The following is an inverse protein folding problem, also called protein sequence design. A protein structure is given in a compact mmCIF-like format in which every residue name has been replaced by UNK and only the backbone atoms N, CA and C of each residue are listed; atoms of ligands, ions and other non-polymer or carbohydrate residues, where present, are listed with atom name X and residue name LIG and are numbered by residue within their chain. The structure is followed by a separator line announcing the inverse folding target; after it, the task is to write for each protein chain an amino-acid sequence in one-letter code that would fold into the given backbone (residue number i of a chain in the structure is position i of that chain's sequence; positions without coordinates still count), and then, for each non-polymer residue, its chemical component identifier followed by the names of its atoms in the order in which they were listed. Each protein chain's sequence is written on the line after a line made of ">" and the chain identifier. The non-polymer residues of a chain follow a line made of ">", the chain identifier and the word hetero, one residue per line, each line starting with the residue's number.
data_IF_303015905116
#
_entry.id   IF_303015905116
#
_cell.length_a   1.000
_cell.length_b   1.000
_cell.length_c   1.000
_cell.angle_alpha   90.00
_cell.angle_beta   90.00
_cell.angle_gamma   90.00
#
_symmetry.space_group_name_H-M   'P 1'
#
loop_
_entity.id
_entity.type
_entity.pdbx_description
1 polymer ?
#
# COMPACT_ATOMS: atom_id res chain seq x y z
N UNK A 1 -15.86 19.37 1.63
CA UNK A 1 -14.85 18.72 1.93
C UNK A 1 -13.88 17.18 1.45
N UNK A 2 -12.89 17.47 2.06
CA UNK A 2 -11.82 16.62 1.70
C UNK A 2 -11.38 15.43 3.04
N UNK A 3 -11.56 13.90 2.46
CA UNK A 3 -11.37 12.97 3.48
C UNK A 3 -9.48 12.80 3.51
N UNK A 4 -9.09 12.60 4.58
CA UNK A 4 -7.44 12.68 4.36
C UNK A 4 -7.34 12.03 6.15
N UNK A 5 -8.50 11.48 6.53
CA UNK A 5 -8.33 10.39 7.67
C UNK A 5 -8.99 8.76 7.17
N UNK A 6 -8.20 8.24 8.02
CA UNK A 6 -9.06 6.27 7.51
C UNK A 6 -9.07 6.40 9.26
N UNK A 7 -9.32 4.84 9.82
CA UNK A 7 -9.82 3.97 10.73
C UNK A 7 -11.32 5.05 11.71
N UNK A 8 -11.35 4.21 12.68
CA UNK A 8 -12.77 4.30 13.48
C UNK A 8 -11.88 4.93 14.91
N UNK A 9 -11.24 3.88 15.61
CA UNK A 9 -10.19 3.99 17.09
C UNK A 9 -9.30 3.97 16.34
N UNK A 10 -8.39 3.39 16.24
CA UNK A 10 -7.26 3.53 15.24
C UNK A 10 -7.27 4.42 14.08
N UNK A 11 -7.32 5.08 14.13
CA UNK A 11 -7.42 6.49 12.95
C UNK A 11 -5.98 7.45 12.76
N UNK A 12 -5.96 7.39 11.28
CA UNK A 12 -4.68 8.29 11.31
C UNK A 12 -5.42 9.53 9.77
N UNK A 13 -5.05 10.84 10.06
CA UNK A 13 -4.75 11.81 9.44
C UNK A 13 -3.44 11.95 8.85
N UNK A 14 -3.29 11.53 7.39
CA UNK A 14 -2.07 12.51 6.39
C UNK A 14 -2.41 13.97 6.00
N UNK A 15 -0.84 14.26 5.60
CA UNK A 15 -1.19 15.95 4.96
C UNK A 15 0.58 16.29 4.72
N UNK A 16 0.37 17.12 3.88
CA UNK A 16 2.04 17.54 3.22
C UNK A 16 1.65 17.15 1.72
N UNK A 17 2.87 17.98 0.90
CA UNK A 17 2.77 17.01 -0.70
C UNK A 17 3.91 17.01 -1.05
N UNK A 18 4.13 16.56 -2.25
CA UNK A 18 5.50 15.57 -2.95
C UNK A 18 6.53 16.36 -2.88
N UNK A 19 6.13 18.43 -3.15
CA UNK A 19 7.64 19.16 -3.21
C UNK A 19 7.20 20.56 -1.94
N UNK A 20 6.14 20.33 -0.87
CA UNK A 20 6.12 21.01 0.00
C UNK A 20 7.32 20.70 0.95
N UNK A 21 7.46 21.20 2.11
CA UNK A 21 8.24 21.25 3.33
C UNK A 21 8.84 19.95 3.94
N UNK A 22 7.51 19.53 3.98
CA UNK A 22 7.08 18.03 4.28
C UNK A 22 5.61 17.63 4.42
N UNK A 23 6.00 16.19 4.43
CA UNK A 23 4.96 15.20 4.63
C UNK A 23 4.47 14.49 5.92
N UNK A 24 3.10 14.53 6.85
CA UNK A 24 3.44 14.29 7.93
C UNK A 24 1.90 13.24 8.54
N UNK A 25 1.61 12.66 9.36
CA UNK A 25 0.61 11.99 9.94
C UNK A 25 0.30 12.35 11.66
N UNK A 26 -0.99 12.56 11.73
CA UNK A 26 -0.95 12.17 12.91
C UNK A 26 -1.75 10.85 13.33
N UNK A 27 -1.38 9.93 14.05
CA UNK A 27 -2.02 8.96 14.43
C UNK A 27 -2.76 9.25 15.87
N UNK A 28 -4.05 8.63 16.18
CA UNK A 28 -4.88 8.38 17.11
C UNK A 28 -5.53 7.46 17.31
N UNK A 29 -6.17 7.18 18.70
CA UNK A 29 -6.83 5.76 19.60
C UNK A 29 -5.84 4.66 19.48
N UNK A 30 -3.99 5.26 19.69
CA UNK A 30 -3.08 4.54 20.37
C UNK A 30 -3.18 4.26 21.75
N UNK A 31 -3.18 3.02 22.25
CA UNK A 31 -3.27 2.77 23.42
C UNK A 31 -1.97 3.07 24.14
N UNK A 32 -2.42 3.60 25.72
CA UNK A 32 -1.00 3.92 26.33
C UNK A 32 0.10 2.94 27.03
N UNK A 33 1.00 3.44 26.99
CA UNK A 33 2.06 2.76 27.65
C UNK A 33 2.77 1.26 26.79
N UNK A 34 2.66 1.56 25.23
CA UNK A 34 3.48 0.75 24.37
C UNK A 34 4.76 1.45 24.13
N UNK A 35 5.79 0.58 23.75
CA UNK A 35 7.45 0.74 23.88
C UNK A 35 7.09 1.62 22.34
N UNK A 36 7.39 2.99 21.55
CA UNK A 36 7.75 3.25 20.57
C UNK A 36 8.78 4.05 20.48
N UNK A 37 9.11 4.43 19.44
CA UNK A 37 10.34 5.22 19.03
C UNK A 37 10.30 5.19 17.91
N UNK A 38 11.31 5.73 17.13
CA UNK A 38 11.69 6.61 15.41
C UNK A 38 12.32 5.34 14.98
N UNK A 39 12.64 4.25 15.67
CA UNK A 39 14.12 2.86 15.57
C UNK A 39 12.95 1.94 15.52
N UNK A 40 11.44 1.76 15.92
CA UNK A 40 10.59 0.76 15.87
C UNK A 40 9.57 1.49 14.13
N UNK A 41 10.17 2.06 13.66
CA UNK A 41 9.08 3.24 12.55
C UNK A 41 10.15 2.68 11.07
N UNK A 42 11.29 3.37 11.49
CA UNK A 42 12.17 3.38 10.37
C UNK A 42 12.72 2.27 9.36
N UNK A 43 12.60 1.24 9.99
CA UNK A 43 12.93 0.37 9.27
C UNK A 43 11.68 -0.21 8.22
N UNK A 44 10.50 0.14 8.30
CA UNK A 44 9.41 -0.05 7.37
C UNK A 44 9.34 1.18 6.33
N UNK A 45 10.13 2.38 6.83
CA UNK A 45 9.91 3.45 5.70
C UNK A 45 10.81 3.37 5.03
N UNK A 46 12.38 2.58 5.50
CA UNK A 46 13.35 2.10 4.71
C UNK A 46 12.81 0.92 3.61
N UNK A 47 11.98 0.21 3.93
CA UNK A 47 11.67 -0.87 2.90
C UNK A 47 11.06 -0.09 1.70
N UNK A 48 10.14 0.68 2.49
CA UNK A 48 9.29 1.40 1.37
C UNK A 48 9.97 2.92 0.57
N UNK A 49 11.32 3.63 0.60
CA UNK A 49 11.67 4.59 0.36
C UNK A 49 12.34 4.49 -1.40
N UNK A 50 12.53 5.45 -1.97
CA UNK A 50 12.64 5.68 -3.37
C UNK A 50 14.36 5.42 -3.31
N UNK A 51 14.89 4.99 -4.54
CA UNK A 51 16.62 4.51 -4.87
C UNK A 51 16.71 3.34 -4.33
N UNK A 52 15.81 2.76 -4.08
CA UNK A 52 16.57 1.22 -3.49
C UNK A 52 17.09 0.28 -4.25
N UNK A 53 16.52 0.65 -5.55
CA UNK A 53 17.47 -0.78 -6.60
C UNK A 53 17.65 0.54 -7.97
N UNK A 54 18.06 -0.55 -9.24
CA UNK A 54 17.92 0.03 -10.42
C UNK A 54 16.70 0.08 -11.42
N UNK A 55 15.92 -0.62 -10.38
CA UNK A 55 14.44 -0.73 -10.75
C UNK A 55 13.59 0.12 -10.06
N UNK A 56 14.31 0.85 -9.73
CA UNK A 56 12.87 2.28 -9.06
C UNK A 56 13.07 3.33 -9.43
N UNK A 57 12.78 4.38 -8.81
CA UNK A 57 12.85 6.17 -9.42
C UNK A 57 14.30 6.08 -8.73
N UNK A 58 14.94 6.83 -9.55
CA UNK A 58 15.98 7.84 -9.36
C UNK A 58 15.80 8.72 -7.84
N UNK A 59 14.90 9.04 -7.60
CA UNK A 59 15.02 10.03 -6.31
C UNK A 59 15.49 9.55 -5.18
N UNK A 60 16.26 10.41 -4.24
CA UNK A 60 17.07 9.97 -3.47
C UNK A 60 15.78 10.53 -2.19
N UNK A 61 15.49 9.59 -1.03
CA UNK A 61 15.15 10.20 -0.08
C UNK A 61 15.08 9.77 1.42
N UNK A 62 15.85 10.00 2.29
CA UNK A 62 16.36 9.26 3.57
C UNK A 62 15.03 8.68 4.27
N UNK A 63 13.79 9.37 4.10
CA UNK A 63 12.55 9.29 4.54
C UNK A 63 12.97 9.00 6.28
N UNK A 64 13.49 9.99 6.78
CA UNK A 64 14.08 9.82 8.21
C UNK A 64 12.87 10.37 9.10
N UNK A 65 12.35 9.82 9.66
CA UNK A 65 10.81 10.07 10.86
C UNK A 65 11.27 10.89 12.17
N UNK A 66 10.47 11.79 12.62
CA UNK A 66 10.40 12.23 13.62
C UNK A 66 9.50 12.25 14.69
N UNK A 67 9.48 11.78 15.67
CA UNK A 67 8.14 11.99 16.63
C UNK A 67 7.97 12.96 17.12
N UNK A 68 7.46 13.86 17.32
CA UNK A 68 7.05 15.13 17.48
C UNK A 68 5.73 15.34 19.12
N UNK A 69 5.49 14.20 19.03
CA UNK A 69 4.10 14.08 20.52
C UNK A 69 3.59 12.84 20.45
N UNK A 70 3.07 12.54 21.48
CA UNK A 70 2.12 11.28 22.01
C UNK A 70 2.88 10.17 22.58
N UNK A 71 4.26 10.51 22.93
CA UNK A 71 5.25 9.30 23.75
C UNK A 71 6.40 10.33 25.22
N UNK A 72 6.16 9.75 26.07
CA UNK A 72 7.37 10.27 27.11
C UNK A 72 8.31 8.97 27.44
N UNK A 73 9.17 8.92 27.73
CA UNK A 73 9.64 8.11 27.87
C UNK A 73 10.13 6.66 27.39
N UNK A 74 10.14 6.82 25.76
CA UNK A 74 10.25 5.89 24.74
C UNK A 74 8.77 4.61 24.63
N UNK A 75 7.69 5.37 25.26
CA UNK A 75 6.48 5.20 25.48
C UNK A 75 5.45 5.89 25.56
N UNK A 76 4.18 5.13 24.64
CA UNK A 76 3.25 6.12 24.03
C UNK A 76 2.01 6.35 25.32
N UNK A 77 1.78 7.10 25.48
CA UNK A 77 1.09 8.15 25.97
C UNK A 77 -0.63 8.03 26.36
N UNK A 78 -1.20 7.34 25.18
CA UNK A 78 -2.38 7.44 25.16
C UNK A 78 -2.91 8.81 24.27
N UNK A 79 -2.13 9.70 23.93
CA UNK A 79 -2.80 11.12 23.30
C UNK A 79 -2.20 10.88 21.63
N UNK A 80 -2.69 11.48 20.59
CA UNK A 80 -2.15 11.67 19.59
C UNK A 80 -0.72 11.81 18.88
N UNK A 81 -0.60 11.12 18.49
CA UNK A 81 1.39 10.67 17.82
C UNK A 81 1.11 11.43 16.88
N UNK A 82 1.74 12.53 16.71
CA UNK A 82 2.66 13.19 15.42
C UNK A 82 3.95 12.82 14.84
N UNK A 83 3.91 12.46 13.53
CA UNK A 83 4.97 12.31 12.73
C UNK A 83 4.89 13.24 11.57
N UNK A 84 6.49 13.64 11.49
CA UNK A 84 7.20 14.68 10.69
C UNK A 84 8.12 13.77 9.47
N UNK A 85 8.65 14.05 8.25
CA UNK A 85 9.16 13.24 7.25
C UNK A 85 9.60 14.83 6.62
N UNK A 86 10.65 15.49 6.78
CA UNK A 86 11.30 16.61 5.70
C UNK A 86 11.37 16.20 4.40
N UNK A 87 10.77 16.76 3.42
CA UNK A 87 11.39 16.51 1.85
C UNK A 87 12.61 17.04 1.45
N UNK A 88 13.16 16.54 0.74
CA UNK A 88 15.02 16.75 0.59
C UNK A 88 15.70 16.67 -0.65
N UNK A 89 15.12 15.74 -1.72
CA UNK A 89 15.10 16.00 -2.88
C UNK A 89 14.49 16.11 -3.86
N UNK A 90 13.63 17.36 -3.96
CA UNK A 90 12.30 18.07 -4.63
C UNK A 90 12.95 18.65 -5.63
N UNK A 91 12.79 18.41 -6.84
CA UNK A 91 13.51 19.40 -8.10
C UNK A 91 12.15 19.95 -9.07
N UNK A 92 11.94 21.09 -8.76
CA UNK A 92 10.37 21.73 -9.22
C UNK A 92 10.25 22.08 -10.47
N UNK A 93 11.86 22.37 -11.18
CA UNK A 93 12.59 22.58 -11.98
C UNK A 93 11.70 21.42 -13.15
N UNK A 94 11.88 20.45 -13.39
CA UNK A 94 11.41 19.34 -13.73
C UNK A 94 10.12 19.40 -14.29
N UNK A 95 9.06 20.46 -13.97
CA UNK A 95 7.63 19.77 -13.94
C UNK A 95 6.89 21.35 -15.20
N UNK A 96 8.04 21.90 -15.11
CA UNK A 96 7.13 23.33 -16.34
C UNK A 96 6.43 22.95 -17.28
N UNK A 97 6.40 22.35 -17.99
CA UNK A 97 5.80 21.78 -19.19
C UNK A 97 4.19 21.08 -18.78
N UNK A 98 4.15 20.58 -17.38
CA UNK A 98 2.73 20.23 -16.71
C UNK A 98 2.17 21.18 -16.14
N UNK A 99 2.62 22.70 -16.50
CA UNK A 99 2.57 23.60 -14.88
C UNK A 99 0.75 23.90 -16.06
N UNK A 100 1.06 24.03 -17.51
CA UNK A 100 -0.65 24.41 -18.07
C UNK A 100 -1.41 22.93 -18.96
N UNK A 101 -0.92 21.62 -18.72
CA UNK A 101 -1.45 20.78 -19.39
C UNK A 101 -1.54 19.46 -18.55
N UNK A 102 -2.47 18.65 -18.86
CA UNK A 102 -2.86 17.25 -17.80
C UNK A 102 -2.64 16.44 -18.38
N UNK A 103 -1.77 15.50 -17.28
CA UNK A 103 -1.36 14.02 -17.91
C UNK A 103 -2.23 13.43 -17.69
N UNK A 104 -2.43 12.59 -19.17
CA UNK A 104 -3.46 11.38 -19.21
C UNK A 104 -3.41 10.45 -17.99
N UNK A 105 -4.55 10.19 -17.51
CA UNK A 105 -4.33 9.08 -16.89
C UNK A 105 -3.77 9.19 -15.46
N UNK A 106 -3.57 10.65 -14.97
CA UNK A 106 -2.75 11.32 -13.88
C UNK A 106 -4.20 11.97 -13.04
N UNK A 107 -4.02 12.11 -11.80
CA UNK A 107 -5.17 13.23 -10.88
C UNK A 107 -4.81 14.30 -11.73
N UNK A 108 -4.41 14.97 -12.38
CA UNK A 108 -4.03 16.50 -12.54
C UNK A 108 -5.62 16.87 -12.84
N UNK A 109 -6.05 16.66 -13.81
CA UNK A 109 -7.57 16.88 -13.88
C UNK A 109 -8.55 17.10 -12.94
N UNK A 110 -8.59 15.82 -12.73
CA UNK A 110 -9.86 15.49 -11.52
C UNK A 110 -9.40 16.56 -9.93
N UNK A 111 -8.23 16.69 -9.80
CA UNK A 111 -7.79 17.99 -9.15
C UNK A 111 -7.61 19.02 -8.77
N UNK A 112 -7.73 19.44 -10.44
CA UNK A 112 -8.03 20.91 -10.88
C UNK A 112 -9.57 21.13 -11.04
N UNK A 113 -10.56 20.13 -11.61
CA UNK A 113 -11.75 20.47 -11.51
C UNK A 113 -12.26 20.68 -9.98
N UNK A 114 -12.11 19.53 -9.07
CA UNK A 114 -12.73 19.59 -7.74
C UNK A 114 -12.10 20.66 -6.59
N UNK A 115 -10.95 21.26 -7.05
CA UNK A 115 -10.31 22.05 -5.93
C UNK A 115 -10.13 23.56 -6.55
N UNK A 116 -10.74 23.94 -7.89
CA UNK A 116 -9.85 24.95 -8.44
C UNK A 116 -8.59 25.16 -8.75
N UNK A 117 -7.62 24.52 -7.95
CA UNK A 117 -6.07 24.61 -8.44
C UNK A 117 -5.45 22.93 -7.93
N UNK A 118 -4.14 22.99 -8.19
CA UNK A 118 -3.40 21.89 -8.41
C UNK A 118 -2.09 22.44 -7.81
N UNK A 119 -1.74 21.59 -7.37
CA UNK A 119 -0.13 21.65 -7.27
C UNK A 119 0.74 20.76 -8.02
N UNK A 120 0.94 21.32 -9.55
CA UNK A 120 1.70 20.30 -10.85
C UNK A 120 2.89 20.03 -10.51
N UNK A 121 4.04 20.41 -9.30
CA UNK A 121 4.97 19.88 -8.75
C UNK A 121 4.60 18.62 -8.25
N UNK A 122 5.12 17.94 -9.09
CA UNK A 122 5.59 15.83 -8.76
C UNK A 122 4.04 15.44 -8.27
N UNK A 123 2.88 16.48 -8.67
CA UNK A 123 1.61 15.94 -8.39
C UNK A 123 0.74 15.79 -7.05
N UNK A 124 1.45 16.96 -5.95
CA UNK A 124 1.05 17.26 -4.91
C UNK A 124 1.10 15.95 -4.06
N UNK A 125 -0.63 15.84 -3.24
CA UNK A 125 -0.74 14.69 -2.53
C UNK A 125 -1.38 13.50 -3.61
N UNK A 126 -1.58 13.60 -4.44
CA UNK A 126 -1.54 12.68 -5.77
C UNK A 126 -0.77 11.62 -6.04
N UNK A 127 0.90 12.38 -5.82
CA UNK A 127 2.09 11.38 -5.54
C UNK A 127 2.21 10.35 -4.66
N UNK A 128 2.75 9.09 -5.24
CA UNK A 128 2.91 8.03 -4.21
C UNK A 128 4.39 8.64 -2.87
N UNK A 129 4.48 9.74 -2.60
CA UNK A 129 5.44 10.64 -1.97
C UNK A 129 4.55 10.60 -0.04
N UNK A 130 3.32 10.47 -0.27
CA UNK A 130 2.54 10.17 0.43
C UNK A 130 2.31 9.05 1.49
N UNK A 131 2.23 7.97 1.09
CA UNK A 131 2.30 6.74 1.06
C UNK A 131 3.46 6.45 2.03
N UNK A 132 4.82 7.37 2.81
CA UNK A 132 5.44 7.31 3.39
C UNK A 132 4.96 7.83 5.05
N UNK A 133 3.82 8.01 4.83
CA UNK A 133 2.96 8.64 6.13
C UNK A 133 2.17 7.24 6.49
N UNK A 134 1.69 6.67 5.49
CA UNK A 134 1.17 5.25 5.59
C UNK A 134 1.38 4.29 6.78
N UNK A 135 2.85 4.20 5.73
CA UNK A 135 4.11 3.14 6.01
C UNK A 135 4.56 3.14 7.78
N UNK A 136 4.65 4.98 8.09
CA UNK A 136 4.48 5.38 9.25
C UNK A 136 3.34 5.01 10.49
N UNK A 137 2.15 5.08 10.25
CA UNK A 137 1.16 4.56 10.71
C UNK A 137 0.94 3.06 10.79
N UNK A 138 1.51 2.45 9.70
CA UNK A 138 1.54 0.93 10.05
C UNK A 138 2.74 0.56 11.22
N UNK A 139 3.82 0.85 11.11
CA UNK A 139 4.52 0.37 11.97
C UNK A 139 3.75 0.65 13.49
N UNK A 140 3.66 1.77 13.70
CA UNK A 140 2.71 1.78 15.20
C UNK A 140 1.42 0.68 15.21
N UNK A 141 0.65 0.61 13.75
CA UNK A 141 -0.24 -0.62 13.90
C UNK A 141 0.03 -1.94 14.40
N UNK A 142 1.38 -1.98 13.74
CA UNK A 142 1.71 -3.68 14.04
C UNK A 142 2.40 -3.62 15.70
N UNK A 143 2.55 -2.56 16.57
CA UNK A 143 2.65 -2.73 17.94
C UNK A 143 1.43 -2.82 18.98
N UNK A 144 0.46 -2.09 17.96
CA UNK A 144 -1.00 -2.66 18.78
C UNK A 144 -1.27 -4.35 18.81
N UNK A 145 -1.49 -4.72 17.51
CA UNK A 145 -1.76 -5.77 16.89
C UNK A 145 -0.63 -6.73 17.76
N UNK A 146 0.73 -6.74 18.04
CA UNK A 146 1.50 -7.48 18.97
C UNK A 146 1.19 -7.55 20.01
N UNK A 147 0.60 -6.47 20.65
CA UNK A 147 -0.50 -5.86 22.26
C UNK A 147 -1.17 -6.55 22.16
N UNK A 148 -2.01 -6.85 21.25
CA UNK A 148 -3.59 -7.00 21.40
C UNK A 148 -3.94 -8.71 21.19
N UNK A 149 -3.15 -9.34 20.52
CA UNK A 149 -2.91 -10.75 19.65
C UNK A 149 -2.07 -11.56 20.75
N UNK A 150 -2.27 -12.69 21.11
CA UNK A 150 -1.42 -13.42 21.97
C UNK A 150 -0.24 -13.81 20.95
N UNK A 151 -1.01 -14.28 19.90
CA UNK A 151 -0.33 -15.20 18.57
C UNK A 151 0.70 -14.12 18.01
N UNK A 152 1.64 -14.95 17.69
CA UNK A 152 2.50 -13.73 16.52
C UNK A 152 1.95 -13.41 15.41
N UNK A 153 1.70 -13.02 15.30
CA UNK A 153 0.97 -12.22 13.88
C UNK A 153 2.05 -11.78 12.85
N UNK A 154 1.75 -12.59 11.49
CA UNK A 154 3.33 -11.94 10.56
C UNK A 154 2.08 -11.62 9.32
N UNK A 155 2.60 -10.27 8.85
CA UNK A 155 1.96 -9.48 7.43
C UNK A 155 3.10 -9.73 6.57
N UNK A 156 2.83 -10.38 5.47
CA UNK A 156 3.54 -10.34 4.71
C UNK A 156 3.33 -10.11 3.06
N UNK A 157 3.86 -9.05 2.54
CA UNK A 157 3.67 -8.33 1.07
C UNK A 157 4.35 -9.30 0.08
N UNK A 158 3.91 -9.77 -0.96
CA UNK A 158 4.61 -10.35 -1.98
C UNK A 158 4.04 -9.41 -3.80
N UNK A 159 4.81 -8.95 -4.68
CA UNK A 159 4.65 -9.19 -5.76
C UNK A 159 4.30 -10.34 -6.54
N UNK A 160 3.40 -10.17 -6.98
CA UNK A 160 3.17 -12.00 -7.67
C UNK A 160 2.70 -11.70 -9.26
N UNK A 161 2.84 -10.31 -9.85
CA UNK A 161 2.62 -10.14 -11.27
C UNK A 161 3.11 -8.75 -11.72
N UNK A 162 3.89 -8.36 -12.97
CA UNK A 162 4.68 -7.63 -12.98
C UNK A 162 3.90 -7.87 -14.93
N UNK A 163 3.46 -6.76 -15.44
CA UNK A 163 3.06 -7.07 -16.63
C UNK A 163 2.37 -8.88 -17.12
N UNK A 164 2.42 -9.55 -17.61
CA UNK A 164 1.79 -10.62 -17.91
C UNK A 164 2.40 -11.42 -17.52
N UNK A 165 3.42 -11.28 -16.77
CA UNK A 165 4.38 -12.22 -16.01
C UNK A 165 4.02 -12.45 -14.33
N UNK A 166 3.65 -13.31 -14.42
CA UNK A 166 2.64 -13.98 -13.01
C UNK A 166 3.65 -15.07 -12.49
N UNK A 167 4.30 -15.30 -11.13
CA UNK A 167 5.11 -16.12 -10.34
C UNK A 167 4.24 -17.34 -10.66
N UNK A 168 5.16 -18.74 -10.46
CA UNK A 168 4.58 -19.68 -10.32
C UNK A 168 4.43 -20.29 -8.73
N UNK A 169 3.60 -20.18 -7.97
CA UNK A 169 2.84 -20.67 -6.76
C UNK A 169 3.60 -21.65 -6.34
N UNK A 170 3.89 -22.93 -7.08
CA UNK A 170 4.78 -24.10 -6.25
C UNK A 170 5.72 -23.39 -5.32
N UNK A 171 6.41 -22.46 -6.13
CA UNK A 171 7.87 -22.00 -6.45
C UNK A 171 8.27 -21.02 -4.81
N UNK A 172 6.79 -21.10 -4.10
CA UNK A 172 6.25 -19.89 -3.44
C UNK A 172 7.44 -19.93 -2.00
N UNK A 173 8.41 -18.91 -1.88
CA UNK A 173 9.52 -19.44 -0.60
C UNK A 173 9.53 -17.50 0.16
N UNK A 174 8.78 -17.62 1.00
CA UNK A 174 8.74 -16.33 2.33
C UNK A 174 9.91 -16.27 2.49
N UNK A 175 11.41 -16.70 2.80
CA UNK A 175 12.64 -16.41 2.96
C UNK A 175 13.09 -15.78 1.81
N UNK A 176 12.59 -15.77 0.74
CA UNK A 176 13.40 -14.85 -0.79
C UNK A 176 13.10 -13.60 -0.78
N UNK A 177 11.41 -13.37 -0.12
CA UNK A 177 10.87 -12.29 -0.74
C UNK A 177 11.67 -10.90 -0.34
N UNK A 178 12.28 -10.85 0.84
CA UNK A 178 13.04 -9.67 1.42
C UNK A 178 14.40 -9.62 0.73
N UNK A 179 14.89 -10.70 -0.20
CA UNK A 179 16.16 -10.83 -0.52
C UNK A 179 16.13 -10.90 -1.84
N UNK A 180 15.52 -10.16 -2.32
CA UNK A 180 15.38 -9.61 -3.81
C UNK A 180 14.72 -8.08 -3.84
N UNK A 181 14.92 -7.19 -4.85
CA UNK A 181 14.55 -6.12 -5.06
C UNK A 181 13.21 -5.68 -5.46
N UNK A 182 12.46 -7.05 -5.89
CA UNK A 182 11.14 -7.25 -6.24
C UNK A 182 10.14 -7.41 -5.18
N UNK A 183 10.69 -7.77 -4.43
CA UNK A 183 9.97 -8.49 -2.95
C UNK A 183 9.30 -9.72 -3.70
N UNK A 184 9.43 -10.76 -4.34
CA UNK A 184 9.26 -11.71 -5.38
C UNK A 184 9.18 -13.02 -4.18
N UNK A 185 7.93 -14.12 -4.38
CA UNK A 185 8.70 -14.64 -3.54
C UNK A 185 9.06 -16.13 -4.39
N UNK A 186 9.19 -16.25 -5.82
CA UNK A 186 9.64 -16.83 -6.55
C UNK A 186 10.72 -16.57 -6.98
N UNK A 187 11.93 -17.19 -7.32
CA UNK A 187 13.59 -16.78 -7.91
C UNK A 187 13.07 -16.37 -9.27
N UNK A 188 12.55 -18.21 -10.14
CA UNK A 188 13.17 -17.93 -11.64
C UNK A 188 12.34 -16.73 -12.07
N UNK A 189 11.09 -15.83 -11.91
CA UNK A 189 10.67 -14.79 -12.11
C UNK A 189 11.58 -13.76 -12.51
N UNK A 190 12.13 -13.66 -11.27
CA UNK A 190 12.85 -12.37 -11.53
C UNK A 190 13.75 -11.94 -12.61
N UNK A 191 14.82 -12.59 -13.37
CA UNK A 191 15.31 -12.28 -14.52
C UNK A 191 14.20 -12.39 -15.94
N UNK A 192 12.92 -12.45 -16.10
CA UNK A 192 12.13 -12.11 -16.54
C UNK A 192 11.57 -10.77 -16.33
N UNK A 193 11.35 -10.38 -15.00
CA UNK A 193 10.27 -8.44 -14.62
C UNK A 193 12.02 -7.86 -14.78
N UNK A 194 12.82 -8.40 -14.83
CA UNK A 194 13.98 -7.39 -15.06
C UNK A 194 14.27 -6.96 -16.50
N UNK A 195 13.91 -8.16 -17.29
CA UNK A 195 13.90 -7.70 -18.74
C UNK A 195 12.87 -6.85 -19.34
N UNK A 196 11.62 -7.04 -18.83
CA UNK A 196 10.67 -6.70 -19.03
C UNK A 196 10.49 -5.35 -18.66
N UNK A 197 11.00 -4.74 -16.97
CA UNK A 197 10.82 -3.59 -16.98
C UNK A 197 12.03 -2.50 -17.71
N UNK A 198 13.10 -3.38 -17.96
CA UNK A 198 14.19 -2.83 -18.70
C UNK A 198 13.82 -2.10 -20.35
N UNK A 199 12.48 -2.81 -20.66
CA UNK A 199 12.44 -3.11 -22.23
C UNK A 199 11.30 -1.39 -22.22
N UNK A 200 10.25 -2.06 -20.58
CA UNK A 200 9.89 -0.80 -20.94
C UNK A 200 10.46 0.89 -20.51
N UNK A 201 10.82 0.61 -19.91
CA UNK A 201 12.00 2.11 -20.10
C UNK A 201 12.60 2.33 -21.00
N UNK A 202 13.23 1.21 -21.87
CA UNK A 202 13.92 1.84 -23.13
C UNK A 202 12.82 2.69 -24.45
N UNK A 203 11.68 1.49 -24.15
CA UNK A 203 9.99 2.69 -24.86
C UNK A 203 9.63 3.51 -24.33
N UNK A 204 10.26 4.06 -23.28
CA UNK A 204 9.52 5.50 -22.47
C UNK A 204 7.91 4.92 -21.95
N UNK A 205 8.07 3.90 -21.55
CA UNK A 205 6.76 3.62 -20.69
C UNK A 205 6.65 3.00 -19.21
N UNK A 206 5.71 2.51 -18.75
CA UNK A 206 5.69 1.78 -17.93
C UNK A 206 4.60 0.64 -17.69
N UNK A 207 4.96 -0.73 -16.15
CA UNK A 207 3.95 -2.03 -16.09
C UNK A 207 2.99 -1.16 -15.29
N UNK A 208 2.35 -2.48 -15.24
CA UNK A 208 1.33 -2.68 -14.07
C UNK A 208 1.93 -3.54 -13.04
N UNK A 209 1.43 -3.73 -11.93
CA UNK A 209 1.70 -5.09 -11.22
C UNK A 209 0.48 -5.28 -10.40
N UNK A 210 0.66 -6.79 -10.14
CA UNK A 210 -0.33 -7.25 -8.90
C UNK A 210 0.37 -7.99 -7.57
N UNK A 211 0.11 -7.43 -6.64
CA UNK A 211 0.59 -7.63 -5.18
C UNK A 211 -0.59 -8.46 -4.31
N UNK A 212 -0.13 -9.02 -3.59
CA UNK A 212 -0.82 -10.21 -2.44
C UNK A 212 -0.16 -9.87 -1.09
N UNK A 213 -1.05 -9.58 -0.46
CA UNK A 213 -0.70 -9.72 0.86
C UNK A 213 -1.18 -10.58 2.29
N UNK A 214 -0.74 -11.47 3.06
CA UNK A 214 -0.86 -12.62 3.48
C UNK A 214 -0.63 -12.09 5.07
N UNK A 215 -1.56 -13.05 6.08
CA UNK A 215 -1.92 -12.10 7.63
C UNK A 215 -2.00 -13.51 7.94
N UNK A 216 -0.63 -13.59 8.70
CA UNK A 216 -1.26 -15.36 9.50
C UNK A 216 -1.32 -14.99 10.91
N UNK A 217 -1.60 -15.80 11.94
CA UNK A 217 -1.75 -15.46 13.46
C UNK A 217 -2.93 -14.63 13.71
N UNK A 218 -3.72 -14.67 12.88
CA UNK A 218 -4.90 -13.60 13.07
C UNK A 218 -6.28 -14.75 14.02
N UNK A 219 -6.64 -14.51 15.24
CA UNK A 219 -8.16 -15.23 15.91
C UNK A 219 -8.94 -14.85 14.99
N UNK A 220 -10.10 -16.12 14.96
CA UNK A 220 -11.22 -16.09 14.39
C UNK A 220 -11.91 -14.61 15.58
N UNK A 221 -13.09 -13.81 14.15
CA UNK A 221 -13.74 -13.38 14.87
C UNK A 221 -13.17 -11.49 14.62
N UNK A 222 -12.64 -11.26 14.32
CA UNK A 222 -12.20 -10.01 13.94
C UNK A 222 -13.21 -9.65 12.84
N UNK A 223 -13.75 -8.37 12.85
CA UNK A 223 -15.08 -7.82 11.95
C UNK A 223 -16.28 -7.61 12.08
N UNK A 224 -16.91 -7.19 11.44
CA UNK A 224 -18.19 -6.57 12.10
C UNK A 224 -19.62 -7.34 10.56
N UNK A 225 -20.41 -7.97 10.97
CA UNK A 225 -21.19 -8.00 9.87
C UNK A 225 -22.01 -7.39 9.09
N UNK A 226 -22.32 -7.09 7.98
CA UNK A 226 -23.18 -5.79 7.20
C UNK A 226 -21.97 -4.80 6.61
N UNK A 227 -21.72 -3.86 7.26
CA UNK A 227 -21.04 -2.52 6.61
C UNK A 227 -19.69 -1.89 7.05
N UNK A 228 -19.46 -3.24 7.88
CA UNK A 228 -17.54 -2.64 9.04
C UNK A 228 -17.21 -4.15 8.65
N UNK A 229 -17.22 -4.99 7.80
CA UNK A 229 -16.47 -6.10 7.29
C UNK A 229 -15.58 -5.85 7.03
N UNK A 230 -14.47 -6.86 7.62
CA UNK A 230 -13.03 -6.87 7.84
C UNK A 230 -12.46 -6.24 5.97
N UNK A 231 -13.16 -7.21 5.54
CA UNK A 231 -12.55 -7.60 3.87
C UNK A 231 -13.24 -6.06 3.11
N UNK A 232 -14.12 -5.63 3.49
CA UNK A 232 -14.20 -4.13 3.10
C UNK A 232 -13.31 -2.93 3.57
N UNK A 233 -13.31 -2.96 4.72
CA UNK A 233 -12.44 -2.00 5.03
C UNK A 233 -10.74 -2.10 5.00
N UNK A 234 -10.23 -3.86 4.60
CA UNK A 234 -9.48 -3.86 3.90
C UNK A 234 -8.93 -3.50 2.35
N UNK A 235 -10.53 -3.98 1.79
CA UNK A 235 -10.68 -3.57 0.37
C UNK A 235 -10.49 -1.49 0.39
N UNK A 236 -11.53 -1.11 0.81
CA UNK A 236 -10.84 -0.02 1.29
C UNK A 236 -10.11 1.19 1.72
N UNK A 237 -9.11 0.57 2.29
CA UNK A 237 -7.69 0.75 2.73
C UNK A 237 -6.80 0.45 1.18
N UNK A 238 -6.35 -0.81 0.79
CA UNK A 238 -6.17 -1.07 -0.28
C UNK A 238 -6.20 0.02 -1.41
N UNK A 239 -7.73 -0.32 -1.66
CA UNK A 239 -8.62 0.91 -2.85
C UNK A 239 -7.97 2.16 -2.86
N UNK A 240 -7.36 2.84 -1.71
CA UNK A 240 -7.12 4.22 -1.28
C UNK A 240 -5.57 4.41 -2.05
N UNK A 241 -4.28 3.29 -1.73
CA UNK A 241 -3.47 3.70 -2.41
C UNK A 241 -3.45 4.29 -4.01
N UNK A 242 -2.46 4.87 -4.36
CA UNK A 242 -2.46 5.72 -5.36
C UNK A 242 -1.86 4.44 -6.42
N UNK A 243 -2.80 4.67 -7.44
CA UNK A 243 -2.78 3.64 -9.28
C UNK A 243 -3.09 2.09 -8.50
N UNK A 244 -3.80 2.07 -7.43
CA UNK A 244 -5.00 0.85 -7.42
C UNK A 244 -6.00 0.91 -8.35
N UNK A 245 -6.52 0.06 -8.49
CA UNK A 245 -7.39 -0.50 -9.40
C UNK A 245 -8.67 -1.81 -9.46
N UNK A 246 -7.63 -2.40 -8.51
CA UNK A 246 -8.58 -3.62 -8.03
C UNK A 246 -8.16 -3.98 -6.78
N UNK A 247 -9.08 -4.56 -6.01
CA UNK A 247 -8.83 -5.77 -4.67
C UNK A 247 -9.47 -6.68 -4.88
N UNK A 248 -8.97 -8.05 -4.31
CA UNK A 248 -9.19 -9.33 -4.24
C UNK A 248 -8.94 -9.98 -2.92
N UNK A 249 -10.34 -10.63 -2.35
CA UNK A 249 -10.15 -11.23 -1.22
C UNK A 249 -10.23 -12.76 -1.44
N UNK A 250 -9.27 -13.80 -1.46
CA UNK A 250 -8.86 -15.30 -1.08
C UNK A 250 -9.76 -15.55 -2.67
N UNK A 251 -10.26 -16.22 -3.60
CA UNK A 251 -10.05 -16.15 -4.79
C UNK A 251 -10.43 -15.47 -5.41
N UNK A 252 -11.21 -14.32 -4.95
CA UNK A 252 -11.05 -13.24 -5.69
C UNK A 252 -12.38 -13.49 -7.31
N UNK A 253 -11.55 -12.63 -8.33
CA UNK A 253 -12.64 -12.80 -9.58
C UNK A 253 -12.49 -14.50 -9.81
N UNK A 254 -11.55 -15.42 -9.55
CA UNK A 254 -11.26 -16.45 -10.21
C UNK A 254 -12.92 -17.46 -9.49
N UNK A 255 -13.26 -16.75 -8.53
CA UNK A 255 -13.82 -17.57 -7.58
C UNK A 255 -15.99 -17.97 -9.04
N UNK A 256 -15.72 -16.78 -9.68
CA UNK A 256 -17.26 -16.87 -10.36
C UNK A 256 -16.67 -18.03 -11.66
N UNK A 257 -15.36 -18.72 -11.72
CA UNK A 257 -15.27 -20.09 -12.45
C UNK A 257 -15.88 -21.39 -11.27
N UNK A 258 -15.91 -21.08 -10.21
CA UNK A 258 -16.01 -21.99 -8.98
C UNK A 258 -17.78 -22.37 -9.44
N UNK A 259 -17.76 -23.81 -8.45
CA UNK A 259 -19.58 -24.11 -8.11
C UNK A 259 -19.38 -23.72 -7.09
N UNK A 260 -20.93 -23.99 -6.26
CA UNK A 260 -21.03 -23.86 -4.80
C UNK A 260 -20.32 -25.51 -4.16
N UNK A 261 -19.94 -26.65 -5.03
CA UNK A 261 -19.12 -27.61 -4.69
C UNK A 261 -17.31 -27.22 -4.62
N UNK A 262 -17.18 -26.82 -5.45
CA UNK A 262 -15.52 -26.61 -5.01
C UNK A 262 -15.21 -25.31 -4.60
N UNK A 263 -16.03 -24.23 -4.42
CA UNK A 263 -15.76 -23.27 -3.46
C UNK A 263 -15.84 -23.29 -2.29
N UNK A 264 -16.00 -24.16 -1.53
CA UNK A 264 -17.00 -24.27 -0.08
C UNK A 264 -15.41 -24.80 0.46
N UNK A 265 -15.08 -24.03 1.62
CA UNK A 265 -14.06 -24.30 2.87
C UNK A 265 -14.71 -25.44 3.73
N UNK A 266 -14.59 -26.50 3.52
CA UNK A 266 -15.29 -27.52 4.07
C UNK A 266 -13.84 -27.50 5.55
N UNK A 267 -14.79 -28.39 7.00
CA UNK A 267 -14.13 -27.76 8.10
C UNK A 267 -14.02 -29.50 8.72
N UNK A 268 -13.19 -29.80 9.45
CA UNK A 268 -12.99 -30.68 10.34
C UNK A 268 -12.58 -30.57 11.64
N UNK A 269 -12.45 -31.67 12.62
CA UNK A 269 -11.83 -31.30 14.22
C UNK A 269 -10.74 -31.90 14.06
N UNK A 270 -9.48 -30.93 14.14
CA UNK A 270 -8.19 -31.20 14.58
C UNK A 270 -8.10 -30.79 16.03
N UNK A 271 -7.50 -31.87 16.98
CA UNK A 271 -7.37 -31.53 18.30
C UNK A 271 -8.17 -30.66 18.83
N UNK A 272 -9.16 -30.88 18.61
CA UNK A 272 -10.32 -29.94 19.69
C UNK A 272 -10.74 -28.50 18.89
N UNK A 273 -9.71 -28.63 17.83
CA UNK A 273 -9.83 -27.04 17.04
C UNK A 273 -10.45 -27.59 15.57
N UNK A 274 -11.07 -26.55 15.00
CA UNK A 274 -11.39 -25.95 13.71
C UNK A 274 -10.25 -26.41 13.02
N UNK A 275 -10.51 -27.39 11.85
CA UNK A 275 -9.22 -27.03 10.87
C UNK A 275 -10.22 -26.98 9.10
N UNK A 276 -9.53 -26.62 9.01
CA UNK A 276 -10.48 -25.68 7.49
C UNK A 276 -9.47 -26.60 6.38
N UNK A 277 -10.20 -27.45 5.59
CA UNK A 277 -9.37 -28.21 4.37
C UNK A 277 -8.93 -27.17 3.33
N UNK A 278 -9.33 -25.75 3.41
CA UNK A 278 -8.95 -24.98 1.71
C UNK A 278 -9.21 -23.96 2.05
N UNK A 279 -8.63 -22.86 1.57
CA UNK A 279 -8.62 -21.23 2.15
C UNK A 279 -9.28 -20.58 0.31
N UNK A 280 -10.64 -21.15 0.31
CA UNK A 280 -10.99 -20.37 -0.93
C UNK A 280 -11.42 -18.51 -0.50
N UNK A 281 -11.96 -18.26 0.29
CA UNK A 281 -12.49 -17.21 0.64
C UNK A 281 -11.44 -16.53 1.74
N UNK A 282 -10.08 -16.80 1.23
CA UNK A 282 -9.25 -16.17 1.86
C UNK A 282 -9.02 -15.35 3.54
N UNK A 283 -9.71 -16.49 4.78
CA UNK A 283 -9.28 -16.11 5.82
C UNK A 283 -10.55 -15.48 6.33
N UNK A 284 -11.96 -15.34 5.53
CA UNK A 284 -12.99 -14.24 6.19
C UNK A 284 -13.95 -14.83 5.36
N UNK A 285 -15.33 -14.93 6.35
CA UNK A 285 -16.84 -15.01 6.16
C UNK A 285 -17.46 -14.10 6.53
N UNK A 286 -18.33 -14.10 5.70
CA UNK A 286 -19.44 -12.94 6.52
C UNK A 286 -18.96 -11.58 7.22
N UNK A 287 -17.52 -11.45 6.57
CA UNK A 287 -16.89 -9.78 7.22
C UNK A 287 -16.16 -9.80 8.38
N UNK A 288 -15.53 -11.35 8.94
CA UNK A 288 -15.27 -11.49 9.73
C UNK A 288 -14.32 -12.88 9.31
N UNK A 289 -13.12 -12.84 10.40
CA UNK A 289 -11.91 -13.65 10.10
C UNK A 289 -12.41 -14.55 10.63
N UNK A 290 -11.89 -16.25 10.10
CA UNK A 290 -11.88 -17.15 10.39
C UNK A 290 -11.17 -17.81 11.38
N UNK A 291 -10.00 -17.59 11.39
CA UNK A 291 -8.66 -17.70 12.15
C UNK A 291 -7.68 -18.09 11.25
N UNK A 292 -8.32 -18.52 9.80
CA UNK A 292 -7.18 -18.84 9.41
C UNK A 292 -6.02 -17.82 8.17
N UNK A 293 -5.26 -18.34 7.82
CA UNK A 293 -4.14 -17.14 6.55
C UNK A 293 -5.37 -16.04 6.36
N UNK A 294 -4.85 -15.07 6.06
CA UNK A 294 -6.18 -13.70 5.24
C UNK A 294 -5.44 -13.50 4.28
N UNK A 295 -5.74 -14.01 3.03
CA UNK A 295 -5.48 -13.43 1.54
C UNK A 295 -6.19 -12.37 1.04
N UNK A 296 -4.99 -11.14 0.78
CA UNK A 296 -5.81 -10.69 -0.33
C UNK A 296 -4.89 -9.87 -1.03
N UNK A 297 -5.01 -9.06 -2.81
CA UNK A 297 -4.80 -8.80 -3.45
C UNK A 297 -5.26 -7.14 -4.10
N UNK A 298 -3.86 -6.87 -4.75
CA UNK A 298 -4.30 -5.59 -5.76
C UNK A 298 -3.84 -5.51 -6.47
N UNK A 299 -4.77 -4.77 -7.73
CA UNK A 299 -3.94 -4.17 -8.71
C UNK A 299 -3.51 -2.92 -8.89
N UNK A 300 -2.05 -2.48 -9.19
CA UNK A 300 -1.32 -1.27 -9.74
C UNK A 300 -1.72 -0.73 -10.71
N UNK A 301 -2.27 -0.12 -11.28
CA UNK A 301 -1.93 0.60 -12.94
C UNK A 301 -0.49 0.96 -13.33
N UNK A 302 -0.05 0.67 -14.88
CA UNK A 302 1.44 1.68 -14.92
C UNK A 302 1.22 2.40 -14.46
N UNK A 303 2.49 3.02 -14.25
CA UNK A 303 2.55 5.18 -13.71
C UNK A 303 2.04 6.07 -15.07
N UNK A 304 1.11 6.58 -14.91
CA UNK A 304 0.14 7.59 -16.40
C UNK A 304 2.09 9.06 -16.67
N UNK A 305 2.97 9.10 -16.39
CA UNK A 305 4.15 9.94 -16.23
C UNK A 305 5.01 8.99 -16.97
N UNK A 306 5.03 9.26 -18.28
CA UNK A 306 5.61 8.62 -19.37
C UNK A 306 6.49 9.32 -20.23
N UNK A 307 7.55 8.95 -21.20
CA UNK A 307 8.53 9.70 -21.81
C UNK A 307 7.68 9.69 -23.22
N UNK A 308 6.57 8.57 -23.67
CA UNK A 308 6.41 8.65 -24.73
C UNK A 308 4.83 9.62 -24.78
N UNK A 309 5.37 10.35 -26.03
CA UNK A 309 4.23 11.50 -25.99
C UNK A 309 2.70 11.00 -26.67
N UNK A 310 1.81 11.66 -25.71
CA UNK A 310 0.31 11.09 -25.70
C UNK A 310 -0.21 12.40 -25.71
N UNK A 311 -1.66 12.22 -26.53
CA UNK A 311 -2.97 13.20 -26.77
C UNK A 311 -3.34 13.95 -25.19
N UNK A 312 -3.40 14.96 -25.04
CA UNK A 312 -4.10 15.60 -23.93
C UNK A 312 -4.84 17.09 -24.25
N UNK A 313 -5.24 17.63 -23.28
CA UNK A 313 -6.00 19.16 -22.78
C UNK A 313 -4.83 19.89 -21.85
N UNK A 314 -4.93 21.27 -22.34
CA UNK A 314 -4.32 21.60 -21.34
C UNK A 314 -5.73 22.86 -20.79
N UNK A 315 -5.23 23.87 -19.97
CA UNK A 315 -6.07 24.07 -18.97
C UNK A 315 -7.07 25.37 -19.53
N UNK A 316 -7.08 25.16 -20.81
CA UNK A 316 -7.60 25.85 -21.69
C UNK A 316 -8.82 25.40 -22.58
N UNK A 317 -8.48 24.51 -22.21
CA UNK A 317 -9.75 23.05 -22.71
C UNK A 317 -8.91 23.12 -24.05
N UNK A 318 -7.89 23.50 -24.63
CA UNK A 318 -7.10 23.29 -26.25
C UNK A 318 -6.29 21.78 -26.20
N UNK A 319 -6.97 21.37 -27.44
CA UNK A 319 -6.03 19.65 -27.22
C UNK A 319 -4.53 20.44 -27.83
N UNK A 320 -3.67 19.29 -27.08
CA UNK A 320 -2.08 19.55 -26.82
C UNK A 320 -1.86 17.51 -27.16
N UNK A 321 -0.29 18.30 -26.63
CA UNK A 321 0.62 16.61 -26.32
C UNK A 321 1.19 17.15 -25.70
N UNK A 322 1.67 15.68 -24.87
CA UNK A 322 2.91 15.79 -23.67
C UNK A 322 3.15 14.73 -23.27
N UNK A 323 4.67 15.05 -22.98
CA UNK A 323 6.02 14.11 -22.47
C UNK A 323 6.42 13.93 -21.38
N UNK A 324 5.95 12.96 -20.43
CA UNK A 324 6.23 13.70 -19.07
C UNK A 324 7.56 13.20 -18.92
N UNK A 325 8.83 14.54 -18.57
CA UNK A 325 9.99 14.19 -18.12
C UNK A 325 9.79 14.02 -16.97
N UNK A 326 11.18 13.61 -16.21
CA UNK A 326 11.16 13.23 -14.78
C UNK A 326 11.62 11.74 -14.17
N UNK A 327 11.78 11.67 -12.94
CA UNK A 327 12.26 10.24 -12.28
C UNK A 327 10.95 9.76 -12.20
N UNK A 328 10.16 8.78 -12.81
CA UNK A 328 9.17 7.72 -12.20
C UNK A 328 9.88 6.70 -12.36
N UNK A 329 8.92 6.00 -11.71
CA UNK A 329 9.13 4.88 -11.56
C UNK A 329 8.42 3.70 -12.17
N UNK A 330 9.48 3.00 -13.01
CA UNK A 330 8.63 1.86 -14.45
C UNK A 330 7.55 1.44 -13.78
N UNK A 331 7.90 0.68 -12.59
CA UNK A 331 6.48 0.01 -11.98
C UNK A 331 6.64 0.17 -10.35
N UNK A 332 5.36 1.16 -10.73
CA UNK A 332 5.19 1.60 -8.54
C UNK A 332 4.80 0.23 -7.96
N UNK A 333 3.74 -0.81 -8.48
CA UNK A 333 4.06 -1.68 -7.82
C UNK A 333 5.31 -2.21 -6.52
N UNK A 334 6.30 -2.42 -7.07
CA UNK A 334 7.63 -2.45 -6.14
C UNK A 334 7.57 -2.10 -4.68
N UNK A 335 7.29 -0.75 -4.65
CA UNK A 335 7.45 0.26 -3.88
C UNK A 335 5.70 0.19 -2.84
N UNK A 336 4.82 -0.64 -3.86
CA UNK A 336 3.45 -0.79 -3.35
C UNK A 336 3.38 -1.79 -2.25
N UNK A 337 3.76 -2.61 -2.42
CA UNK A 337 4.30 -4.15 -1.62
C UNK A 337 4.29 -3.56 0.12
N UNK A 338 5.47 -2.68 0.58
CA UNK A 338 5.79 -2.35 2.01
C UNK A 338 4.11 -1.40 2.12
N UNK A 339 3.39 -0.55 1.20
CA UNK A 339 2.64 0.11 1.81
C UNK A 339 0.96 -0.55 1.59
N UNK A 340 0.61 -1.79 1.07
CA UNK A 340 0.28 -2.35 1.33
C UNK A 340 -0.24 -3.25 2.24
N UNK A 341 0.81 -3.93 2.77
CA UNK A 341 1.22 -4.52 4.35
C UNK A 341 1.02 -3.52 5.25
N UNK A 342 1.20 -2.31 5.14
CA UNK A 342 1.07 -1.18 6.44
C UNK A 342 -0.52 -1.09 6.72
N UNK A 343 -1.29 -0.76 5.33
CA UNK A 343 -2.85 -0.09 5.53
C UNK A 343 -3.50 -2.05 5.69
N UNK A 344 -3.05 -2.87 5.51
CA UNK A 344 -3.57 -4.23 5.99
C UNK A 344 -3.51 -4.04 7.37
N UNK A 345 -2.03 -3.52 8.29
CA UNK A 345 -2.25 -3.79 9.51
C UNK A 345 -3.15 -2.60 9.78
N UNK A 346 -3.33 -1.16 9.35
CA UNK A 346 -3.90 -0.25 9.96
C UNK A 346 -5.27 -0.80 10.26
N UNK A 347 -5.60 -1.43 9.41
CA UNK A 347 -6.79 -1.91 9.31
C UNK A 347 -7.52 -3.08 10.85
N UNK A 348 -6.67 -4.05 10.69
CA UNK A 348 -6.48 -4.99 11.22
C UNK A 348 -5.99 -4.43 12.84
N UNK A 349 -5.56 -3.36 13.42
CA UNK A 349 -5.02 -3.05 14.48
C UNK A 349 -6.80 -1.79 14.95
N UNK A 350 -7.24 -1.27 13.88
CA UNK A 350 -8.65 -0.70 14.24
C UNK A 350 -9.28 -1.79 14.92
N UNK A 351 -9.74 -2.86 13.96
CA UNK A 351 -10.83 -4.16 13.72
C UNK A 351 -10.10 -4.69 15.49
N UNK A 352 -8.77 -5.17 15.67
CA UNK A 352 -8.06 -5.01 17.37
C UNK A 352 -9.15 -4.31 18.23
N UNK A 353 -8.49 -3.02 18.50
CA UNK A 353 -9.02 -2.06 18.83
C UNK A 353 -10.76 -2.00 19.61
N UNK A 354 -11.31 -2.34 18.41
CA UNK A 354 -13.14 -2.48 18.59
C UNK A 354 -13.73 -3.67 19.02
N UNK A 355 -12.69 -4.68 19.28
CA UNK A 355 -13.28 -6.18 19.68
C UNK A 355 -12.76 -6.85 20.43
N UNK A 356 -11.31 -6.72 20.43
CA UNK A 356 -10.14 -6.97 21.88
C UNK A 356 -10.35 -5.96 22.59
#
# INVERSE_FOLDING_TARGET
>A
MTSNSIGKIFNFTTWGESHGKAIGCVVDGVPSNINLTEKDIQPYLDKRKPGQSKFTTQRKEEDKVEILSGTFEGKTTGHPISLIIYNQDQRSKDYGDIKSKFRPGHADYTYWKKYGIRDYRGGGRSSARETAMRVAAGAIARKIIKNKIKNQVVITGALIQIGNHKINYDNWNNNFIPKNNFWSPDKEIIKIWENEIQTARKSGSSLGAIIEIRVKGLPAGLGEPIYEKIDSDIAKALMSINAVKGVEMGNGISSVYETGISNVDEMRIKNKKPLFLSNNNGGVLGGITTGQELITRFVVKPTSSILSPKKTINTKLKETTISTKGRHDPCVGIRAVPVGEAMVATTIADHCLRFL
#
